data_IF_786237848298
#
_entry.id   IF_786237848298
#
_cell.length_a   1.000
_cell.length_b   1.000
_cell.length_c   1.000
_cell.angle_alpha   90.00
_cell.angle_beta   90.00
_cell.angle_gamma   90.00
#
_symmetry.space_group_name_H-M   'P 1'
#
loop_
_entity.id
_entity.type
_entity.pdbx_description
1 polymer ?
#
# COMPACT_ATOMS: atom_id res chain seq x y z
N UNK A 1 32.86 54.64 43.18
CA UNK A 1 33.06 53.66 42.13
C UNK A 1 31.73 52.49 41.79
N UNK A 2 30.94 52.65 41.34
CA UNK A 2 29.80 51.70 40.79
C UNK A 2 29.98 50.94 39.71
N UNK A 3 30.05 49.73 39.68
CA UNK A 3 29.97 48.71 38.37
C UNK A 3 28.77 48.67 38.43
N UNK A 4 28.47 48.91 37.20
CA UNK A 4 26.97 48.04 36.09
C UNK A 4 27.70 46.99 36.05
N UNK A 5 27.19 45.74 35.96
CA UNK A 5 27.10 44.27 35.11
C UNK A 5 25.75 44.59 34.69
N UNK A 6 26.35 44.25 33.52
CA UNK A 6 24.97 44.62 31.77
C UNK A 6 24.73 42.80 31.81
N UNK A 7 23.13 42.48 32.24
CA UNK A 7 23.18 40.92 31.87
C UNK A 7 22.72 40.87 30.52
N UNK A 8 23.46 40.02 29.50
CA UNK A 8 22.81 39.60 28.15
C UNK A 8 21.87 38.86 28.15
N UNK A 9 20.63 39.04 28.32
CA UNK A 9 19.76 37.74 27.52
C UNK A 9 19.88 37.45 26.24
N UNK A 10 20.53 36.11 26.27
CA UNK A 10 20.59 34.93 25.11
C UNK A 10 19.06 34.55 24.87
N UNK A 11 18.34 35.30 23.90
CA UNK A 11 17.23 34.68 23.61
C UNK A 11 17.08 33.78 22.27
N UNK A 12 17.69 32.18 22.67
CA UNK A 12 17.29 31.09 22.05
C UNK A 12 15.91 30.96 21.24
N UNK A 13 16.14 31.47 19.78
CA UNK A 13 15.04 31.13 18.88
C UNK A 13 15.07 29.51 18.51
N UNK A 14 14.52 28.90 19.05
CA UNK A 14 13.98 27.41 18.82
C UNK A 14 13.41 27.75 17.11
N UNK A 15 13.89 27.64 16.31
CA UNK A 15 12.94 27.40 14.65
C UNK A 15 12.59 26.16 14.74
N UNK A 16 11.30 26.15 14.76
CA UNK A 16 10.19 25.11 14.69
C UNK A 16 10.29 24.49 12.95
N UNK A 17 11.04 23.37 13.16
CA UNK A 17 11.16 22.84 11.82
C UNK A 17 9.59 22.69 11.33
N UNK A 18 8.74 23.70 10.86
CA UNK A 18 7.49 23.24 10.05
C UNK A 18 7.66 22.03 9.14
N UNK A 19 8.09 20.62 9.48
CA UNK A 19 7.25 19.69 8.33
C UNK A 19 6.27 19.91 7.43
N UNK A 20 6.60 19.06 6.28
CA UNK A 20 5.57 19.81 5.73
C UNK A 20 3.98 18.46 5.98
N UNK A 21 3.54 19.40 6.09
CA UNK A 21 1.80 18.75 6.91
C UNK A 21 0.95 18.61 6.13
N UNK A 22 0.48 17.00 5.65
CA UNK A 22 -0.24 16.88 4.23
C UNK A 22 -1.32 16.63 5.30
N UNK A 23 -2.53 16.50 4.08
CA UNK A 23 -4.25 16.27 4.90
C UNK A 23 -4.02 14.90 5.29
N UNK A 24 -4.86 14.56 6.46
CA UNK A 24 -4.78 13.80 7.26
C UNK A 24 -6.14 13.67 8.15
N UNK A 25 -6.41 12.13 8.55
CA UNK A 25 -7.36 12.32 9.09
C UNK A 25 -7.12 10.68 10.20
N UNK A 26 -8.08 10.84 11.09
CA UNK A 26 -7.98 9.33 12.18
C UNK A 26 -9.56 8.60 12.29
N UNK A 27 -9.50 7.14 12.04
CA UNK A 27 -10.36 6.90 12.55
C UNK A 27 -10.10 5.87 14.28
N UNK A 28 -10.94 5.37 14.74
CA UNK A 28 -10.79 4.55 16.04
C UNK A 28 -12.01 4.10 16.52
N UNK A 29 -11.65 2.92 17.19
CA UNK A 29 -12.62 1.93 17.79
C UNK A 29 -11.98 1.65 19.34
N UNK A 30 -12.92 0.79 19.83
CA UNK A 30 -12.33 0.40 21.35
C UNK A 30 -11.04 -0.50 21.41
N UNK A 31 -10.55 -0.61 20.22
CA UNK A 31 -8.61 -1.89 19.73
C UNK A 31 -8.37 -1.10 18.90
N UNK A 32 -8.22 -0.37 17.65
CA UNK A 32 -7.57 -0.10 16.57
C UNK A 32 -7.49 1.51 16.70
N UNK A 33 -6.93 2.12 16.75
CA UNK A 33 -6.26 3.96 16.49
C UNK A 33 -5.19 3.43 14.88
N UNK A 34 -5.94 4.57 14.13
CA UNK A 34 -5.07 4.67 12.68
C UNK A 34 -4.96 6.03 12.23
N UNK A 35 -4.25 6.60 11.85
CA UNK A 35 -4.15 7.37 10.73
C UNK A 35 -3.78 7.48 10.01
N UNK A 36 -4.64 8.19 9.01
CA UNK A 36 -4.29 7.72 7.38
C UNK A 36 -4.23 9.11 6.66
N UNK A 37 -3.69 9.23 5.40
CA UNK A 37 -3.21 10.68 4.51
C UNK A 37 -4.42 10.56 3.56
N UNK A 38 -4.89 11.95 2.88
CA UNK A 38 -6.00 11.84 2.30
C UNK A 38 -5.67 11.97 0.76
N UNK A 39 -6.15 11.25 -0.06
CA UNK A 39 -5.79 11.87 -1.25
C UNK A 39 -6.00 13.05 -1.57
N UNK A 40 -5.22 13.75 -2.60
CA UNK A 40 -4.94 15.55 -2.63
C UNK A 40 -3.99 15.54 -4.07
N UNK A 41 -4.33 15.90 -4.92
CA UNK A 41 -3.53 15.91 -6.43
C UNK A 41 -2.31 17.19 -6.35
N UNK A 42 -2.58 17.70 -5.12
CA UNK A 42 -1.29 18.78 -5.06
C UNK A 42 -0.83 18.97 -3.39
N UNK A 43 -1.88 18.64 -2.76
CA UNK A 43 -0.69 18.31 -1.46
C UNK A 43 -0.80 16.83 -0.55
N UNK A 44 -1.19 15.67 -1.76
CA UNK A 44 -1.23 14.59 -0.76
C UNK A 44 0.22 14.26 -0.38
N UNK A 45 0.05 13.20 0.23
CA UNK A 45 1.14 12.32 0.91
C UNK A 45 1.96 11.71 0.12
N UNK A 46 1.27 11.05 -0.84
CA UNK A 46 1.42 10.03 -1.95
C UNK A 46 0.93 11.01 -3.31
N UNK A 47 1.98 11.01 -4.54
CA UNK A 47 1.15 11.81 -5.77
C UNK A 47 2.32 10.85 -6.65
N UNK A 48 2.80 9.55 -6.56
CA UNK A 48 3.52 9.20 -7.00
C UNK A 48 2.35 8.00 -8.59
N UNK A 49 2.72 7.64 -9.15
CA UNK A 49 2.09 6.94 -10.44
C UNK A 49 1.88 5.38 -10.59
N UNK A 50 2.32 4.67 -9.29
CA UNK A 50 2.51 3.27 -8.75
C UNK A 50 1.15 2.58 -8.23
N UNK A 51 1.03 4.00 -7.07
CA UNK A 51 0.16 3.26 -6.29
C UNK A 51 -1.26 4.05 -6.02
N UNK A 52 -2.15 3.38 -5.92
CA UNK A 52 -3.73 4.08 -5.41
C UNK A 52 -3.14 5.15 -4.44
N UNK A 53 -3.41 6.52 -4.53
CA UNK A 53 -3.93 7.80 -3.39
C UNK A 53 -4.77 7.11 -2.65
N UNK A 54 -5.21 6.73 -2.59
CA UNK A 54 -6.41 6.64 -1.34
C UNK A 54 -6.45 5.60 -0.05
N UNK A 55 -6.10 6.13 0.91
CA UNK A 55 -6.33 5.34 2.27
C UNK A 55 -5.42 4.97 2.58
N UNK A 56 -3.89 5.84 1.80
CA UNK A 56 -2.44 5.24 2.40
C UNK A 56 -3.01 5.55 4.42
N UNK A 57 -2.33 4.45 4.84
CA UNK A 57 -2.07 4.51 5.90
C UNK A 57 -0.61 4.64 7.03
N UNK A 58 -1.21 5.86 7.67
CA UNK A 58 0.75 6.50 8.15
C UNK A 58 0.92 5.47 9.37
N UNK A 59 0.17 4.79 10.23
CA UNK A 59 0.08 4.13 11.60
C UNK A 59 -1.34 4.08 11.91
N UNK A 60 -1.30 2.53 12.34
CA UNK A 60 -2.18 1.70 12.84
C UNK A 60 -1.51 1.06 14.19
N UNK A 61 -2.52 0.79 15.17
CA UNK A 61 -1.88 0.64 16.56
C UNK A 61 -2.71 -0.23 16.96
N UNK A 62 -2.49 -1.55 17.74
CA UNK A 62 -3.37 -2.15 18.34
C UNK A 62 -2.60 -2.67 19.68
N UNK A 63 -3.38 -2.87 20.53
CA UNK A 63 -2.56 -3.61 21.91
C UNK A 63 -1.10 -3.14 22.32
N UNK A 64 -1.18 -1.92 21.86
CA UNK A 64 0.72 -1.62 22.37
C UNK A 64 1.60 -1.63 21.03
N UNK A 65 1.20 -2.54 19.72
CA UNK A 65 2.00 -2.73 18.89
C UNK A 65 1.61 -1.83 17.56
N UNK A 66 2.48 -1.31 16.72
CA UNK A 66 2.55 -0.91 15.63
C UNK A 66 2.76 -1.22 14.48
N UNK A 67 1.78 -1.31 13.71
CA UNK A 67 1.98 -2.14 11.99
C UNK A 67 2.27 -1.67 11.17
N UNK A 68 2.26 -0.14 10.67
CA UNK A 68 2.65 0.52 9.74
C UNK A 68 3.46 1.92 9.96
N UNK A 69 3.98 2.26 9.25
CA UNK A 69 5.11 3.34 9.61
C UNK A 69 5.87 4.08 8.06
N UNK A 70 6.55 5.04 8.46
CA UNK A 70 6.99 5.62 6.91
C UNK A 70 8.59 4.44 6.82
N UNK A 71 8.44 4.68 5.56
CA UNK A 71 9.48 3.73 4.93
C UNK A 71 10.94 3.86 4.79
N UNK A 72 10.96 5.06 4.54
CA UNK A 72 12.09 6.27 3.75
C UNK A 72 12.64 7.38 5.10
N UNK A 73 13.39 7.43 5.68
CA UNK A 73 14.23 8.55 6.35
C UNK A 73 13.47 9.94 5.90
N UNK A 74 13.59 10.27 4.45
CA UNK A 74 12.58 11.15 3.91
C UNK A 74 11.82 11.20 2.63
N UNK A 75 10.81 11.79 3.27
CA UNK A 75 9.41 11.51 2.23
C UNK A 75 9.93 12.06 1.40
N UNK A 76 9.51 12.16 -0.05
CA UNK A 76 9.13 12.58 -1.20
C UNK A 76 8.07 11.81 -1.74
N UNK A 77 6.96 12.95 -2.14
CA UNK A 77 5.74 12.70 -2.61
C UNK A 77 5.45 11.41 -4.00
N UNK A 78 6.67 12.22 -5.03
CA UNK A 78 6.90 11.58 -6.15
C UNK A 78 7.53 10.47 -6.32
N UNK A 79 8.31 10.14 -5.25
CA UNK A 79 8.82 9.01 -5.09
C UNK A 79 8.01 7.30 -5.07
N UNK A 80 7.88 6.47 -5.69
CA UNK A 80 7.15 5.73 -5.81
C UNK A 80 7.07 4.41 -4.48
N UNK A 81 8.25 4.62 -3.81
CA UNK A 81 8.65 3.45 -2.84
C UNK A 81 8.31 4.41 -1.43
N UNK A 82 8.24 6.09 -1.58
CA UNK A 82 7.61 6.63 -0.21
C UNK A 82 6.40 7.00 0.51
N UNK A 83 6.30 5.26 0.30
CA UNK A 83 4.25 5.09 1.09
C UNK A 83 4.63 4.03 1.80
N UNK A 84 3.40 4.04 2.89
CA UNK A 84 3.45 3.36 4.19
C UNK A 84 1.77 2.52 3.58
N UNK A 85 1.79 1.50 4.71
CA UNK A 85 0.36 0.89 4.64
C UNK A 85 0.17 -0.28 4.41
N UNK A 86 -0.61 -1.30 3.57
CA UNK A 86 -1.51 -1.74 3.07
C UNK A 86 -1.59 -0.65 2.03
N UNK A 87 -1.51 -1.18 1.09
CA UNK A 87 -1.38 -0.38 -0.31
C UNK A 87 -2.02 -0.73 -1.69
N UNK A 88 -2.32 -0.56 -2.54
CA UNK A 88 -3.11 -1.42 -3.76
C UNK A 88 -2.33 -0.35 -5.58
N UNK A 89 -2.41 -1.48 -5.82
CA UNK A 89 -1.76 -0.84 -7.04
C UNK A 89 -2.90 -2.11 -8.53
N UNK A 90 -3.21 -1.13 -9.20
CA UNK A 90 -3.96 -2.01 -10.34
C UNK A 90 -2.83 -2.43 -11.47
N UNK A 91 -3.05 -3.75 -12.10
CA UNK A 91 -1.64 -3.92 -12.78
C UNK A 91 -2.68 -3.42 -14.53
N UNK A 92 -3.54 -3.48 -14.79
CA UNK A 92 -3.81 -2.42 -15.74
C UNK A 92 -3.93 -0.85 -16.15
N UNK A 93 -2.87 -0.60 -17.12
CA UNK A 93 -2.72 0.42 -17.57
C UNK A 93 -3.74 0.77 -18.79
N UNK A 94 -4.71 1.06 -18.23
CA UNK A 94 -6.57 1.12 -19.40
C UNK A 94 -6.06 2.35 -20.41
N UNK A 95 -6.10 1.26 -21.41
CA UNK A 95 -5.47 1.82 -22.89
C UNK A 95 -4.15 2.27 -23.15
N UNK A 96 -3.41 2.19 -22.69
CA UNK A 96 -2.19 2.37 -22.87
C UNK A 96 -1.15 1.75 -24.31
N UNK A 97 -1.54 0.33 -24.53
CA UNK A 97 -1.19 -0.18 -25.34
C UNK A 97 -1.61 0.72 -27.06
N UNK A 98 -3.14 1.03 -26.61
CA UNK A 98 -3.82 1.79 -27.90
C UNK A 98 -3.25 3.41 -27.74
N UNK A 99 -2.93 3.62 -26.82
CA UNK A 99 -2.53 4.99 -27.21
C UNK A 99 -1.11 5.48 -27.36
N UNK A 100 -1.64 6.67 -28.71
CA UNK A 100 0.00 7.10 -29.79
C UNK A 100 0.91 7.68 -28.69
N UNK A 101 2.07 8.00 -28.49
CA UNK A 101 3.42 8.62 -27.85
C UNK A 101 2.76 9.84 -27.63
N UNK A 102 2.63 10.29 -26.09
CA UNK A 102 1.99 11.36 -25.94
C UNK A 102 1.03 11.94 -25.59
N UNK A 103 -0.06 10.50 -26.16
CA UNK A 103 -1.66 10.49 -25.95
C UNK A 103 -1.73 10.19 -24.07
N UNK A 104 -2.63 9.56 -23.91
CA UNK A 104 -3.48 9.23 -22.78
C UNK A 104 -3.81 8.00 -22.54
N UNK A 105 -3.68 7.41 -21.09
CA UNK A 105 -3.98 6.22 -20.07
C UNK A 105 -4.65 6.44 -19.13
N UNK A 106 -5.10 5.30 -18.25
CA UNK A 106 -6.08 5.88 -17.40
C UNK A 106 -5.62 4.75 -16.21
N UNK A 107 -5.14 5.11 -15.13
CA UNK A 107 -4.80 4.07 -13.77
C UNK A 107 -5.71 4.70 -12.49
N UNK A 108 -6.11 3.52 -12.63
CA UNK A 108 -7.36 3.19 -11.11
C UNK A 108 -6.66 3.53 -10.07
N UNK A 109 -7.09 4.52 -9.56
CA UNK A 109 -6.93 5.12 -8.41
C UNK A 109 -5.81 6.25 -7.61
N UNK A 110 -5.55 6.79 -9.26
CA UNK A 110 -4.47 7.54 -9.56
C UNK A 110 -5.25 8.70 -10.88
N UNK A 111 -5.39 8.12 -11.75
CA UNK A 111 -6.61 9.16 -13.14
C UNK A 111 -6.06 8.65 -14.43
N UNK A 112 -5.91 9.97 -15.15
CA UNK A 112 -5.52 10.10 -16.87
C UNK A 112 -3.90 10.19 -16.44
N UNK A 113 -3.24 9.65 -17.58
CA UNK A 113 -1.72 10.06 -17.36
C UNK A 113 -1.60 10.07 -18.54
N UNK A 114 -0.09 10.72 -18.90
CA UNK A 114 0.52 10.89 -20.08
C UNK A 114 1.40 10.06 -20.35
N UNK A 115 1.23 8.92 -21.80
CA UNK A 115 1.95 8.35 -22.34
C UNK A 115 3.49 9.33 -22.95
N UNK A 116 4.95 8.25 -22.62
CA UNK A 116 5.67 9.44 -22.66
C UNK A 116 6.21 9.18 -23.99
N UNK A 117 6.33 10.61 -24.55
CA UNK A 117 6.93 10.18 -26.51
C UNK A 117 7.73 9.90 -26.69
N UNK A 118 8.83 9.62 -25.90
CA UNK A 118 9.86 8.31 -26.45
C UNK A 118 9.86 7.10 -26.04
N UNK A 119 10.53 5.99 -26.33
CA UNK A 119 10.41 5.07 -25.92
C UNK A 119 10.69 4.21 -24.50
N UNK A 120 9.15 3.30 -24.28
CA UNK A 120 9.11 3.11 -23.15
C UNK A 120 10.02 2.51 -22.49
N UNK A 121 10.54 3.25 -21.30
CA UNK A 121 12.13 2.83 -20.76
C UNK A 121 11.83 1.63 -19.75
N UNK A 122 10.54 0.50 -19.96
CA UNK A 122 10.40 -0.31 -19.16
C UNK A 122 10.80 -1.70 -19.70
N UNK A 123 11.29 -2.61 -19.37
CA UNK A 123 11.54 -2.56 -17.95
C UNK A 123 12.47 -2.04 -17.53
N UNK A 124 12.51 -0.55 -16.70
CA UNK A 124 13.37 -0.39 -15.84
C UNK A 124 14.22 -1.54 -14.78
N UNK A 125 15.13 -1.00 -14.85
CA UNK A 125 15.91 -1.94 -13.55
C UNK A 125 15.45 -2.26 -12.21
N UNK A 126 15.07 -3.36 -11.51
CA UNK A 126 14.34 -3.68 -10.12
C UNK A 126 14.25 -2.46 -8.92
N UNK A 127 13.38 -1.72 -8.75
CA UNK A 127 13.44 -0.77 -7.42
C UNK A 127 12.69 0.66 -8.85
N UNK A 128 13.08 0.83 -9.69
CA UNK A 128 13.15 2.10 -10.66
C UNK A 128 11.76 1.67 -11.02
N UNK A 129 10.70 2.93 -11.13
CA UNK A 129 9.46 2.99 -11.85
C UNK A 129 9.30 4.05 -12.43
N UNK A 130 8.60 4.20 -13.74
CA UNK A 130 8.32 5.40 -14.57
C UNK A 130 7.75 6.11 -13.51
N UNK A 131 7.75 7.60 -12.96
CA UNK A 131 6.93 8.57 -12.88
C UNK A 131 5.86 8.87 -14.17
N UNK A 132 5.10 8.91 -14.06
CA UNK A 132 4.25 9.82 -15.33
C UNK A 132 3.25 10.51 -14.86
N UNK A 133 3.29 11.30 -16.00
CA UNK A 133 2.94 12.81 -15.60
C UNK A 133 1.40 12.72 -15.73
N UNK A 134 0.62 13.44 -14.62
CA UNK A 134 -0.53 13.01 -14.35
C UNK A 134 -1.47 14.55 -15.21
N UNK A 135 -2.25 13.82 -15.95
CA UNK A 135 -3.24 15.35 -16.85
C UNK A 135 -4.00 15.69 -15.92
N UNK A 136 -5.05 14.26 -15.62
CA UNK A 136 -6.06 14.49 -14.74
C UNK A 136 -6.18 13.54 -13.80
N UNK A 137 -6.45 14.21 -12.54
CA UNK A 137 -6.24 13.13 -11.37
C UNK A 137 -7.88 12.71 -11.10
N UNK A 138 -8.85 13.39 -11.83
CA UNK A 138 -10.11 12.97 -11.31
C UNK A 138 -10.72 14.13 -10.65
N UNK A 139 -12.22 13.43 -9.72
CA UNK A 139 -12.70 14.18 -9.20
C UNK A 139 -12.78 13.37 -7.42
N UNK A 140 -11.59 13.79 -6.63
CA UNK A 140 -11.87 12.69 -5.51
C UNK A 140 -12.68 13.33 -4.44
N UNK A 141 -13.73 12.56 -3.84
CA UNK A 141 -14.38 12.91 -2.12
C UNK A 141 -13.75 12.39 -1.17
N UNK A 142 -13.71 12.61 -0.38
CA UNK A 142 -13.28 11.78 1.20
C UNK A 142 -14.39 12.08 2.46
N UNK A 143 -15.10 11.57 2.64
CA UNK A 143 -16.22 11.11 4.05
C UNK A 143 -15.55 10.59 4.55
N UNK A 144 -15.91 10.79 6.54
CA UNK A 144 -15.38 9.75 7.40
C UNK A 144 -16.64 9.75 8.62
N UNK A 145 -16.70 8.53 9.58
CA UNK A 145 -17.35 8.66 10.86
C UNK A 145 -15.90 8.56 11.49
N UNK A 146 -16.07 7.62 12.48
CA UNK A 146 -15.47 7.34 13.89
C UNK A 146 -14.72 6.41 13.92
N UNK A 147 -14.79 5.39 13.26
CA UNK A 147 -14.21 4.28 13.10
C UNK A 147 -14.20 3.70 11.16
N UNK A 148 -14.61 5.05 10.13
CA UNK A 148 -14.42 4.85 8.96
C UNK A 148 -14.19 6.04 7.97
N UNK A 149 -13.20 5.67 6.94
CA UNK A 149 -13.37 6.76 5.80
C UNK A 149 -13.42 6.02 4.86
N UNK A 150 -14.09 6.74 3.62
CA UNK A 150 -14.63 6.38 2.54
C UNK A 150 -13.50 7.36 1.39
N UNK A 151 -13.28 6.75 0.65
CA UNK A 151 -12.92 7.62 -0.62
C UNK A 151 -13.69 7.33 -1.96
N UNK A 152 -13.75 8.49 -3.01
CA UNK A 152 -14.55 7.52 -4.52
C UNK A 152 -14.08 9.22 -4.92
N UNK A 153 -13.28 8.33 -5.62
CA UNK A 153 -12.34 8.61 -7.52
C UNK A 153 -13.83 8.53 -8.11
N UNK A 154 -13.70 9.57 -9.40
CA UNK A 154 -14.47 9.50 -10.61
C UNK A 154 -13.75 10.48 -11.37
N UNK A 155 -13.67 9.42 -12.89
CA UNK A 155 -12.37 9.18 -14.27
C UNK A 155 -13.63 9.70 -15.26
N UNK A 156 -13.60 10.87 -15.88
CA UNK A 156 -14.20 11.20 -17.37
C UNK A 156 -13.36 10.69 -18.11
N UNK A 157 -14.65 10.18 -18.94
CA UNK A 157 -14.53 8.90 -20.09
C UNK A 157 -14.12 10.33 -21.44
N UNK A 158 -12.34 9.66 -21.57
CA UNK A 158 -11.77 10.26 -22.58
C UNK A 158 -10.78 9.48 -23.50
N UNK A 159 -11.31 8.27 -23.20
CA UNK A 159 -10.16 7.07 -24.03
C UNK A 159 -11.31 5.90 -24.33
N UNK A 160 -12.31 5.81 -23.86
CA UNK A 160 -13.07 4.86 -23.99
C UNK A 160 -13.41 4.20 -22.35
N UNK A 161 -12.48 4.49 -21.33
CA UNK A 161 -12.27 4.23 -20.32
C UNK A 161 -12.63 5.44 -19.22
N UNK A 162 -13.69 4.66 -18.31
CA UNK A 162 -14.22 5.39 -17.22
C UNK A 162 -14.51 4.82 -16.26
N UNK A 163 -14.30 5.78 -14.83
CA UNK A 163 -14.78 4.66 -14.29
C UNK A 163 -15.43 5.78 -12.54
N UNK A 164 -16.30 4.79 -11.63
CA UNK A 164 -16.50 5.34 -10.30
C UNK A 164 -15.67 4.22 -9.33
N UNK A 165 -14.44 4.65 -8.48
CA UNK A 165 -14.21 3.85 -7.99
C UNK A 165 -13.86 4.02 -6.31
N UNK A 166 -14.71 3.18 -5.42
CA UNK A 166 -14.74 3.68 -4.09
C UNK A 166 -14.37 2.88 -3.19
N UNK A 167 -13.27 3.37 -1.87
CA UNK A 167 -12.48 1.85 -1.13
C UNK A 167 -13.04 2.67 -0.01
N UNK A 168 -13.40 2.03 0.82
CA UNK A 168 -13.80 2.50 1.81
C UNK A 168 -12.83 1.77 3.24
N UNK A 169 -11.97 1.81 4.07
CA UNK A 169 -11.75 1.51 5.21
C UNK A 169 -12.27 1.83 6.52
N UNK A 170 -13.02 0.91 7.22
CA UNK A 170 -13.73 0.11 8.20
C UNK A 170 -13.28 -0.52 8.98
N UNK A 171 -13.43 0.27 10.81
CA UNK A 171 -12.99 -0.76 11.93
C UNK A 171 -14.12 -1.64 12.36
N UNK A 172 -13.99 -2.55 12.52
CA UNK A 172 -14.73 -3.57 13.35
C UNK A 172 -15.34 -3.10 14.80
N UNK A 173 -16.88 -3.14 15.09
CA UNK A 173 -16.81 -2.39 16.15
C UNK A 173 -16.44 -3.60 17.32
N UNK A 174 -16.31 -4.92 16.95
CA UNK A 174 -16.31 -5.58 18.32
C UNK A 174 -15.35 -6.73 18.35
N UNK A 175 -14.20 -6.51 17.32
CA UNK A 175 -12.86 -6.89 17.11
C UNK A 175 -12.15 -6.25 16.53
N UNK A 176 -10.87 -7.02 17.09
CA UNK A 176 -9.54 -6.03 16.18
C UNK A 176 -9.22 -6.17 14.95
N UNK A 177 -10.38 -5.76 14.14
CA UNK A 177 -9.84 -5.90 12.44
C UNK A 177 -10.26 -4.55 11.77
N UNK A 178 -9.55 -4.52 10.45
CA UNK A 178 -10.04 -3.31 9.79
C UNK A 178 -10.24 -3.96 8.14
N UNK A 179 -11.55 -3.86 7.99
CA UNK A 179 -12.11 -4.14 6.58
C UNK A 179 -11.54 -2.80 5.48
N UNK A 180 -11.46 -3.36 4.27
CA UNK A 180 -11.09 -2.55 3.21
C UNK A 180 -12.26 -2.77 1.96
N UNK A 181 -13.47 -2.35 1.74
CA UNK A 181 -13.89 -2.30 0.75
C UNK A 181 -13.84 -1.46 -0.36
N UNK A 182 -14.02 -2.65 -1.73
CA UNK A 182 -13.70 -1.90 -2.43
C UNK A 182 -15.00 -2.03 -3.52
N UNK A 183 -15.33 -1.02 -4.28
CA UNK A 183 -16.45 -0.99 -5.22
C UNK A 183 -15.88 0.01 -6.70
N UNK A 184 -15.90 -1.19 -7.62
CA UNK A 184 -15.21 -0.09 -9.14
C UNK A 184 -16.50 -0.62 -9.77
N UNK A 185 -17.38 1.06 -10.24
CA UNK A 185 -18.24 0.35 -11.29
C UNK A 185 -17.51 1.07 -12.86
N UNK A 186 -17.80 0.48 -14.13
CA UNK A 186 -16.96 0.63 -15.33
C UNK A 186 -18.34 1.63 -15.97
N UNK A 187 -18.16 2.96 -16.22
CA UNK A 187 -18.97 4.05 -16.80
C UNK A 187 -18.01 3.91 -17.57
N UNK A 188 -17.34 3.44 -18.69
CA UNK A 188 -16.48 3.68 -19.91
C UNK A 188 -17.30 2.64 -21.07
N UNK A 189 -16.48 2.97 -22.17
CA UNK A 189 -17.55 1.81 -23.11
C UNK A 189 -16.48 0.61 -23.50
N UNK A 190 -15.86 0.32 -22.52
CA UNK A 190 -14.08 -0.58 -22.87
C UNK A 190 -14.24 -1.42 -21.71
N UNK A 191 -14.12 -2.62 -21.65
CA UNK A 191 -13.66 -3.55 -20.48
C UNK A 191 -12.70 -3.14 -19.31
N UNK A 192 -12.66 -3.14 -18.27
CA UNK A 192 -11.69 -3.38 -17.12
C UNK A 192 -11.26 -4.21 -16.97
N UNK A 193 -9.95 -4.80 -17.71
CA UNK A 193 -9.87 -5.79 -17.54
C UNK A 193 -7.95 -6.21 -16.68
N UNK A 194 -7.75 -6.36 -15.79
CA UNK A 194 -6.47 -6.43 -15.06
C UNK A 194 -6.56 -7.11 -13.31
N UNK A 195 -5.43 -7.06 -13.12
CA UNK A 195 -5.22 -7.32 -11.58
C UNK A 195 -5.16 -6.22 -10.70
N UNK A 196 -5.33 -6.74 -9.53
CA UNK A 196 -5.35 -5.65 -8.38
C UNK A 196 -4.09 -6.69 -7.12
N UNK A 197 -3.71 -6.37 -6.46
CA UNK A 197 -2.99 -6.45 -5.50
C UNK A 197 -2.62 -5.17 -4.82
N UNK A 198 -2.61 -5.81 -3.05
CA UNK A 198 -2.17 -5.09 -2.24
C UNK A 198 -0.47 -5.79 -2.05
N UNK A 199 0.20 -4.10 -1.78
CA UNK A 199 1.36 -4.16 -1.15
C UNK A 199 1.41 -4.41 0.22
N UNK A 200 1.76 -4.86 0.90
CA UNK A 200 1.29 -5.11 2.61
C UNK A 200 2.26 -4.56 3.29
N UNK A 201 3.04 -3.38 3.19
CA UNK A 201 4.26 -3.01 3.88
C UNK A 201 4.33 -3.07 5.55
N UNK A 202 4.09 -3.88 5.92
CA UNK A 202 4.49 -3.95 7.34
C UNK A 202 5.77 -4.21 8.01
N UNK A 203 5.94 -3.09 9.08
CA UNK A 203 6.49 -2.81 9.46
C UNK A 203 6.15 -2.46 11.23
N UNK A 204 6.58 -4.36 11.40
CA UNK A 204 5.71 -4.56 12.97
C UNK A 204 6.83 -3.81 14.31
N UNK A 205 6.57 -3.07 14.60
CA UNK A 205 6.93 -2.32 15.78
C UNK A 205 8.04 -1.45 15.72
N UNK A 206 8.30 -1.87 14.07
CA UNK A 206 9.01 -0.62 13.40
C UNK A 206 10.77 -1.32 13.57
N UNK A 207 10.73 -2.95 14.20
CA UNK A 207 11.91 -3.99 13.96
C UNK A 207 12.57 -4.01 12.64
N UNK A 208 13.44 -4.37 12.63
CA UNK A 208 14.20 -4.60 11.32
C UNK A 208 13.60 -6.10 10.57
N UNK A 209 13.17 -6.12 9.74
CA UNK A 209 13.12 -7.65 9.25
C UNK A 209 13.99 -8.26 9.24
N UNK A 210 13.37 -9.74 9.95
CA UNK A 210 14.83 -10.44 10.21
C UNK A 210 14.61 -11.82 10.92
N UNK A 211 15.55 -12.68 11.16
CA UNK A 211 15.12 -13.98 12.56
C UNK A 211 13.62 -13.69 12.99
N UNK A 212 12.43 -14.23 12.70
CA UNK A 212 11.12 -13.99 13.80
C UNK A 212 10.40 -13.87 13.08
N UNK A 213 10.48 -13.14 11.90
CA UNK A 213 9.30 -12.65 11.03
C UNK A 213 9.35 -13.81 10.24
N UNK A 214 7.54 -14.14 10.02
CA UNK A 214 7.43 -15.01 9.43
C UNK A 214 6.11 -14.96 8.70
N UNK A 215 5.78 -15.33 7.54
CA UNK A 215 4.68 -15.24 6.51
C UNK A 215 3.87 -16.82 7.15
N UNK A 216 2.40 -16.70 7.33
CA UNK A 216 2.11 -18.19 7.19
C UNK A 216 0.65 -18.12 6.44
N UNK A 217 0.58 -19.51 6.07
CA UNK A 217 -0.64 -19.68 5.01
C UNK A 217 -1.13 -21.27 5.30
N UNK A 218 -2.51 -21.15 4.71
CA UNK A 218 -3.02 -22.38 5.05
C UNK A 218 -2.99 -23.78 3.66
N UNK A 219 -1.59 -23.24 3.20
CA UNK A 219 -1.18 -24.55 2.47
C UNK A 219 0.30 -24.52 2.55
N UNK A 220 1.10 -25.35 2.41
CA UNK A 220 2.63 -25.54 2.18
C UNK A 220 3.34 -24.59 0.68
N UNK A 221 3.76 -23.27 1.09
CA UNK A 221 3.76 -22.62 0.24
C UNK A 221 5.47 -23.27 -0.89
N UNK A 222 5.60 -22.91 -1.92
CA UNK A 222 6.86 -23.29 -2.47
C UNK A 222 7.06 -22.01 -3.05
N UNK A 223 8.13 -21.73 -3.09
CA UNK A 223 9.00 -20.98 -3.64
C UNK A 223 9.93 -20.70 -5.14
N UNK A 224 9.26 -20.37 -6.04
CA UNK A 224 9.37 -20.59 -7.41
C UNK A 224 10.63 -20.26 -7.86
N UNK A 225 10.42 -18.36 -7.48
CA UNK A 225 11.41 -17.83 -8.06
C UNK A 225 11.64 -16.71 -6.88
N UNK A 226 13.25 -16.39 -6.62
CA UNK A 226 13.42 -15.02 -5.93
C UNK A 226 14.33 -13.88 -6.67
N UNK A 227 13.98 -13.08 -6.98
CA UNK A 227 14.26 -12.33 -7.47
C UNK A 227 15.14 -11.09 -5.96
N UNK A 228 16.57 -10.76 -5.81
CA UNK A 228 17.36 -10.17 -5.67
C UNK A 228 17.78 -11.17 -4.13
N UNK A 229 18.08 -11.00 -3.24
CA UNK A 229 19.13 -12.30 -2.32
C UNK A 229 18.24 -13.74 -1.78
N UNK A 230 18.24 -14.70 -2.30
CA UNK A 230 17.59 -15.79 -2.27
C UNK A 230 17.93 -16.61 -0.40
N UNK A 231 18.75 -15.96 0.15
CA UNK A 231 18.77 -16.49 1.00
C UNK A 231 18.43 -15.84 2.62
N UNK A 232 17.66 -14.62 1.89
CA UNK A 232 16.73 -14.31 3.07
C UNK A 232 15.41 -14.60 3.55
N UNK A 233 14.66 -15.79 2.51
CA UNK A 233 13.15 -16.18 2.42
C UNK A 233 13.70 -17.64 2.50
N UNK A 234 13.16 -18.52 3.58
CA UNK A 234 13.01 -20.01 3.08
C UNK A 234 11.44 -20.73 3.53
N UNK A 235 10.94 -21.86 2.88
CA UNK A 235 9.52 -22.39 2.87
C UNK A 235 10.12 -23.31 3.99
N UNK A 236 9.11 -23.48 5.14
CA UNK A 236 9.11 -24.82 6.12
C UNK A 236 7.99 -24.88 6.79
N UNK A 237 7.54 -26.16 5.92
CA UNK A 237 5.67 -26.77 6.44
C UNK A 237 4.62 -25.42 5.54
N UNK A 238 4.21 -25.01 6.36
CA UNK A 238 3.32 -23.57 5.74
C UNK A 238 3.57 -22.41 5.91
N UNK A 239 4.76 -22.24 6.08
CA UNK A 239 5.49 -20.68 6.33
C UNK A 239 6.81 -20.61 5.75
N UNK A 240 6.48 -19.38 5.33
CA UNK A 240 8.10 -18.79 4.88
C UNK A 240 8.71 -17.61 5.63
N UNK A 241 9.79 -18.27 6.34
CA UNK A 241 10.50 -17.94 7.73
C UNK A 241 11.35 -16.81 7.04
N UNK A 242 12.23 -15.78 7.48
CA UNK A 242 12.83 -14.98 7.61
C UNK A 242 14.48 -15.34 8.14
N UNK A 243 15.53 -16.06 7.21
CA UNK A 243 16.53 -16.35 7.64
C UNK A 243 17.53 -15.19 7.95
N UNK A 244 17.71 -14.45 7.20
CA UNK A 244 18.43 -13.27 7.59
C UNK A 244 18.12 -11.80 7.21
N UNK A 245 18.28 -11.06 8.17
CA UNK A 245 17.71 -9.55 7.65
C UNK A 245 18.54 -9.08 6.74
N UNK A 246 17.82 -8.06 5.95
CA UNK A 246 18.20 -7.67 4.54
C UNK A 246 19.36 -6.39 5.10
N UNK A 247 20.12 -6.18 4.37
CA UNK A 247 21.06 -5.17 4.61
C UNK A 247 21.28 -4.48 4.16
N UNK A 248 21.31 -2.83 3.87
CA UNK A 248 21.43 -1.77 3.08
C UNK A 248 20.09 -1.16 2.06
N UNK A 249 20.48 -1.65 0.79
CA UNK A 249 19.53 -1.82 -0.17
C UNK A 249 18.99 -3.25 -0.88
N UNK A 250 19.38 -4.41 -0.05
CA UNK A 250 19.46 -5.56 0.62
C UNK A 250 17.98 -5.89 -0.18
N UNK A 251 17.14 -6.87 -1.16
CA UNK A 251 15.89 -7.31 -1.02
C UNK A 251 16.00 -8.59 -1.39
N UNK A 252 14.83 -9.06 -1.08
CA UNK A 252 14.14 -10.59 -2.07
C UNK A 252 12.79 -10.42 -2.38
N UNK A 253 12.27 -10.61 -3.08
CA UNK A 253 10.90 -10.89 -3.84
C UNK A 253 10.52 -12.48 -4.52
N UNK A 254 10.27 -13.21 -3.22
CA UNK A 254 9.68 -14.56 -3.29
C UNK A 254 8.48 -14.29 -4.79
N UNK A 255 8.33 -14.82 -5.82
CA UNK A 255 7.11 -15.82 -5.94
C UNK A 255 6.85 -16.97 -5.32
N UNK A 256 5.42 -16.91 -5.17
CA UNK A 256 4.58 -18.13 -3.81
C UNK A 256 3.83 -18.55 -4.82
N UNK A 257 3.97 -20.30 -4.61
CA UNK A 257 3.00 -21.04 -5.21
C UNK A 257 2.80 -22.07 -4.02
N UNK A 258 1.41 -22.95 -4.28
CA UNK A 258 0.84 -23.75 -3.76
C UNK A 258 -0.42 -23.66 -2.79
N UNK A 259 -0.96 -22.26 -3.15
CA UNK A 259 -2.41 -21.84 -3.11
C UNK A 259 -3.64 -22.75 -4.30
N UNK A 260 -4.97 -22.71 -3.71
CA UNK A 260 -5.76 -23.49 -4.56
C UNK A 260 -6.64 -22.49 -5.47
N UNK A 261 -7.64 -22.34 -6.24
CA UNK A 261 -8.42 -21.83 -6.85
C UNK A 261 -9.38 -21.09 -6.20
N UNK A 262 -9.58 -21.38 -4.81
CA UNK A 262 -11.01 -20.25 -4.06
C UNK A 262 -9.87 -19.24 -3.00
N UNK A 263 -11.20 -18.91 -2.75
CA UNK A 263 -10.99 -16.98 -1.92
C UNK A 263 -10.14 -18.02 -0.78
N UNK A 264 -10.70 -18.82 0.06
CA UNK A 264 -10.06 -19.81 1.18
C UNK A 264 -8.71 -19.89 1.46
N UNK A 265 -8.06 -19.86 0.31
CA UNK A 265 -6.20 -19.55 0.37
C UNK A 265 -5.97 -18.16 0.23
N UNK A 266 -6.54 -17.02 -0.08
CA UNK A 266 -6.05 -15.51 0.65
C UNK A 266 -6.62 -15.48 1.73
N UNK A 267 -5.80 -16.36 2.65
CA UNK A 267 -5.27 -16.56 3.96
C UNK A 267 -4.16 -16.52 4.49
N UNK A 268 -3.37 -15.26 4.83
CA UNK A 268 -2.21 -14.60 4.68
C UNK A 268 -1.93 -14.43 6.22
N UNK A 269 -0.96 -14.53 7.44
CA UNK A 269 -0.94 -14.64 8.51
C UNK A 269 0.68 -14.06 8.79
N UNK A 270 1.25 -12.55 8.79
CA UNK A 270 2.24 -12.10 9.15
C UNK A 270 2.48 -11.52 10.70
N UNK A 271 3.38 -12.51 11.10
CA UNK A 271 4.07 -12.40 12.19
C UNK A 271 5.74 -11.93 12.74
N UNK A 272 5.66 -10.92 13.54
CA UNK A 272 6.89 -10.71 14.41
C UNK A 272 6.95 -11.52 15.69
N UNK A 273 7.63 -12.83 16.00
CA UNK A 273 8.02 -13.41 16.87
C UNK A 273 8.69 -12.89 18.24
N UNK A 274 9.42 -11.91 17.67
CA UNK A 274 10.29 -11.22 18.26
C UNK A 274 9.77 -10.27 19.08
N UNK A 275 8.94 -9.39 18.79
CA UNK A 275 7.55 -8.31 19.70
C UNK A 275 6.27 -9.34 20.13
N UNK A 276 6.04 -10.36 19.40
CA UNK A 276 5.04 -10.93 19.67
C UNK A 276 3.59 -10.28 19.56
N UNK A 277 3.40 -9.41 18.39
CA UNK A 277 2.59 -8.80 16.97
C UNK A 277 2.59 -9.94 15.70
N UNK A 278 0.77 -9.85 15.83
CA UNK A 278 0.58 -10.63 14.09
C UNK A 278 -0.19 -9.81 13.68
N UNK A 279 -0.88 -10.13 12.14
CA UNK A 279 -1.65 -9.66 11.13
C UNK A 279 -1.72 -10.59 10.48
N UNK A 280 -3.53 -11.06 10.23
CA UNK A 280 -4.25 -12.02 9.58
C UNK A 280 -4.91 -11.12 8.34
N UNK A 281 -4.40 -11.68 7.22
CA UNK A 281 -5.10 -10.91 5.97
C UNK A 281 -5.98 -11.83 5.24
N UNK A 282 -6.97 -11.40 5.26
CA UNK A 282 -8.15 -12.45 4.15
C UNK A 282 -8.67 -11.97 3.00
N UNK A 283 -9.60 -12.34 2.19
CA UNK A 283 -10.25 -11.98 1.15
C UNK A 283 -10.88 -12.43 0.49
N UNK A 284 -12.21 -12.32 -0.01
CA UNK A 284 -13.58 -12.58 -0.73
C UNK A 284 -13.38 -12.99 -2.11
N UNK A 285 -12.17 -12.78 -2.53
CA UNK A 285 -11.44 -13.31 -3.62
C UNK A 285 -10.75 -14.85 -3.72
N UNK A 286 -10.28 -15.37 -4.71
CA UNK A 286 -8.88 -16.62 -4.71
C UNK A 286 -8.24 -15.68 -5.01
N UNK A 287 -6.69 -16.11 -4.77
CA UNK A 287 -5.44 -15.57 -5.27
C UNK A 287 -5.26 -16.08 -6.89
N UNK A 288 -4.40 -14.92 -7.59
CA UNK A 288 -4.04 -15.31 -8.98
C UNK A 288 -2.67 -15.75 -8.88
N UNK A 289 -2.46 -14.64 -8.53
CA UNK A 289 -0.38 -14.92 -8.08
C UNK A 289 -0.21 -14.26 -6.31
N UNK A 290 0.80 -14.92 -6.24
CA UNK A 290 1.68 -14.37 -4.96
C UNK A 290 2.58 -14.34 -4.82
N UNK A 291 3.21 -13.29 -4.23
CA UNK A 291 4.65 -12.68 -4.13
C UNK A 291 4.98 -12.40 -2.80
N UNK A 292 6.02 -12.30 -1.89
CA UNK A 292 6.84 -11.94 -0.63
C UNK A 292 8.08 -11.12 -0.69
N UNK A 293 7.46 -10.10 -0.40
CA UNK A 293 8.86 -8.99 -0.84
C UNK A 293 9.14 -8.57 0.63
N UNK A 294 10.63 -8.93 1.05
CA UNK A 294 11.49 -8.50 2.21
C UNK A 294 12.75 -7.58 2.31
N UNK A 295 12.53 -6.14 2.58
CA UNK A 295 14.00 -5.27 3.01
C UNK A 295 14.13 -5.14 4.22
N UNK A 296 15.10 -4.19 4.54
CA UNK A 296 15.33 -3.90 5.99
C UNK A 296 14.16 -4.05 7.27
N UNK A 297 13.10 -2.86 6.46
CA UNK A 297 12.07 -2.01 6.91
C UNK A 297 11.18 -2.93 6.78
N UNK A 298 10.53 -3.89 5.80
CA UNK A 298 9.26 -4.19 5.59
C UNK A 298 9.62 -5.55 5.28
N UNK A 299 8.62 -6.35 5.73
CA UNK A 299 8.22 -7.88 5.17
C UNK A 299 6.59 -7.47 4.51
N UNK A 300 6.20 -7.80 3.16
CA UNK A 300 5.33 -7.35 2.85
C UNK A 300 4.70 -8.85 1.76
N UNK A 301 3.66 -9.62 1.94
CA UNK A 301 3.20 -10.24 0.99
C UNK A 301 2.45 -9.60 0.27
N UNK A 302 2.41 -9.85 -1.53
CA UNK A 302 1.91 -9.27 -2.09
C UNK A 302 0.56 -10.30 -3.07
N UNK A 303 -0.74 -10.41 -2.19
CA UNK A 303 -1.79 -11.25 -2.80
C UNK A 303 -2.66 -10.87 -4.11
N UNK A 304 -2.36 -11.25 -5.25
CA UNK A 304 -3.42 -10.94 -6.64
C UNK A 304 -4.19 -11.30 -6.55
N UNK A 305 -5.26 -10.92 -7.06
CA UNK A 305 -6.48 -11.15 -7.83
C UNK A 305 -6.87 -10.64 -8.89
N UNK A 306 -7.77 -10.96 -9.71
CA UNK A 306 -8.19 -10.77 -11.11
C UNK A 306 -9.99 -9.53 -10.81
N UNK A 307 -9.57 -8.55 -11.66
CA UNK A 307 -10.87 -8.21 -12.02
C UNK A 307 -11.01 -8.19 -13.84
N UNK A 308 -12.47 -8.13 -13.98
CA UNK A 308 -12.96 -7.97 -15.14
C UNK A 308 -14.24 -7.54 -15.27
N UNK A 309 -14.14 -6.14 -15.48
CA UNK A 309 -15.65 -5.73 -15.83
C UNK A 309 -16.11 -5.02 -16.83
N UNK A 310 -16.95 -5.74 -17.52
CA UNK A 310 -17.44 -5.33 -18.69
C UNK A 310 -18.26 -3.79 -18.57
N UNK A 311 -18.30 -2.65 -19.66
CA UNK A 311 -18.69 -1.45 -19.79
C UNK A 311 -20.52 -1.61 -18.98
N UNK A 312 -20.09 -0.64 -17.77
CA UNK A 312 -22.35 -0.69 -17.46
C UNK A 312 -21.95 -1.70 -16.04
N UNK A 313 -20.84 -2.58 -15.74
CA UNK A 313 -20.81 -3.54 -14.62
C UNK A 313 -20.29 -3.18 -13.55
N UNK A 314 -20.55 -3.62 -12.30
CA UNK A 314 -19.88 -3.16 -11.17
C UNK A 314 -19.17 -4.38 -10.68
N UNK A 315 -18.04 -4.12 -9.92
CA UNK A 315 -17.26 -5.65 -9.43
C UNK A 315 -17.35 -4.87 -8.03
N UNK A 316 -17.14 -5.86 -6.44
CA UNK A 316 -17.14 -5.31 -5.15
C UNK A 316 -16.07 -6.35 -4.99
N UNK A 317 -15.29 -6.11 -4.07
CA UNK A 317 -14.40 -7.35 -2.99
C UNK A 317 -13.99 -6.44 -1.89
N UNK A 318 -13.37 -7.58 -1.15
CA UNK A 318 -12.90 -6.58 0.20
C UNK A 318 -11.93 -7.54 0.60
N UNK A 319 -11.41 -6.80 1.54
CA UNK A 319 -9.94 -7.31 1.97
C UNK A 319 -10.08 -6.98 3.31
N UNK A 320 -9.78 -7.76 4.56
CA UNK A 320 -9.57 -8.36 5.85
C UNK A 320 -8.41 -8.04 6.82
N UNK A 321 -8.32 -7.47 7.62
CA UNK A 321 -6.81 -7.35 8.51
C UNK A 321 -7.34 -7.67 10.31
N UNK A 322 -6.84 -9.08 10.83
CA UNK A 322 -7.21 -9.00 11.94
C UNK A 322 -6.04 -9.12 12.81
N UNK A 323 -5.52 -7.59 13.57
CA UNK A 323 -4.88 -7.73 14.62
C UNK A 323 -4.45 -8.86 15.43
N UNK A 324 -3.52 -9.12 16.09
CA UNK A 324 -3.37 -10.29 17.37
C UNK A 324 -1.98 -9.81 18.14
N UNK A 325 -2.33 -10.58 19.22
CA UNK A 325 -1.03 -11.21 19.79
C UNK A 325 -0.50 -12.27 19.90
N UNK A 326 0.66 -12.42 19.75
CA UNK A 326 1.01 -13.53 20.47
C UNK A 326 1.10 -14.05 21.64
N UNK A 327 0.85 -15.53 22.01
CA UNK A 327 0.63 -15.79 23.44
C UNK A 327 2.71 -16.40 23.74
#
# INVERSE_FOLDING_TARGET
>A
MNRFSTVIAMFLITAAAYGQEYPQAEISNKWIRANLYLSDAEKGYYRATRFDWSGVIQSLRFSGHEYFGPRLPQHDPLVHNSISGPVESFGANLGYAESEPGGSFVRIGIGILEKPAGPDLRPVPSGTYVTYKVLDAGGWRVSKGSDWIEFVQKIPNRTGYSYVYTKRIQLAPDTPEMIIFHTLENTGSKAIDGTQFNHNFLEIDRQPTGPGFVVRFPFEPRITSVEGDPQVLAARGNELVVLKAPQGEEMALATVQGYGTTAKHYDISVENRNSGAGVRITADRPLTSLRVYAIKVSLAPEPFIRLQIPPGNTEKWETRYSFYTLK
#
